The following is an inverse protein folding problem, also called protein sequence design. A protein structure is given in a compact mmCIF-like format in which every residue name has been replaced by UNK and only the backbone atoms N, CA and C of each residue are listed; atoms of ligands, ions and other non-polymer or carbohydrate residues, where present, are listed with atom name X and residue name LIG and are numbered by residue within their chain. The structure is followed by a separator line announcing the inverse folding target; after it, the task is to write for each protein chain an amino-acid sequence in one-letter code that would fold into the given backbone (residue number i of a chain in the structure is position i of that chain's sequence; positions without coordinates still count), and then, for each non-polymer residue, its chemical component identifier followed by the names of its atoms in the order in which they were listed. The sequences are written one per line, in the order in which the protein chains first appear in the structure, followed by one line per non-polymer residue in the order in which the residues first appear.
data_IF_778307341073
#
_entry.id   IF_778307341073
#
_cell.length_a   1.000
_cell.length_b   1.000
_cell.length_c   1.000
_cell.angle_alpha   90.00
_cell.angle_beta   90.00
_cell.angle_gamma   90.00
#
_symmetry.space_group_name_H-M   'P 1'
#
loop_
_entity.id
_entity.type
_entity.pdbx_description
1 polymer ?
#
# COMPACT_ATOMS: atom_id res chain seq x y z
N UNK A 1 -12.72 -13.04 8.58
CA UNK A 1 -11.54 -12.66 7.65
C UNK A 1 -11.22 -13.89 6.70
N UNK A 2 -12.01 -13.95 5.75
CA UNK A 2 -11.02 -15.19 4.78
C UNK A 2 -10.14 -14.88 4.02
N UNK A 3 -9.69 -15.81 3.49
CA UNK A 3 -8.41 -15.95 2.68
C UNK A 3 -8.68 -16.74 1.79
N UNK A 4 -8.27 -16.81 0.19
CA UNK A 4 -8.44 -17.42 -0.68
C UNK A 4 -6.78 -18.02 -1.53
N UNK A 5 -6.82 -19.25 -1.86
CA UNK A 5 -5.72 -20.19 -1.84
C UNK A 5 -5.36 -19.78 -3.16
N UNK A 6 -4.23 -19.73 -3.87
CA UNK A 6 -4.32 -19.25 -5.84
C UNK A 6 -3.27 -19.91 -5.51
N UNK A 7 -3.14 -20.76 -6.65
CA UNK A 7 -2.02 -21.00 -7.20
C UNK A 7 -1.26 -20.12 -8.32
N UNK A 8 0.33 -20.20 -8.35
CA UNK A 8 0.78 -18.71 -9.10
C UNK A 8 2.17 -19.99 -9.81
N UNK A 9 2.36 -19.01 -10.68
CA UNK A 9 3.93 -19.47 -11.59
C UNK A 9 4.97 -18.45 -11.35
N UNK A 10 5.92 -18.93 -10.92
CA UNK A 10 7.09 -17.70 -10.34
C UNK A 10 7.91 -18.26 -10.98
N UNK A 11 8.88 -17.32 -11.18
CA UNK A 11 10.53 -17.82 -10.97
C UNK A 11 11.28 -18.21 -10.36
N UNK A 12 12.30 -19.38 -10.18
CA UNK A 12 12.97 -20.04 -9.17
C UNK A 12 13.50 -18.87 -8.88
N UNK A 13 13.80 -17.83 -8.89
CA UNK A 13 14.48 -16.60 -8.27
C UNK A 13 13.85 -16.05 -7.23
N UNK A 14 12.08 -15.59 -7.86
CA UNK A 14 11.30 -15.20 -7.14
C UNK A 14 11.04 -16.16 -6.34
N UNK A 15 10.99 -17.13 -6.05
CA UNK A 15 10.45 -18.14 -4.74
C UNK A 15 11.69 -18.46 -4.04
N UNK A 16 13.54 -18.61 -4.51
CA UNK A 16 14.38 -18.15 -3.28
C UNK A 16 14.53 -17.25 -2.69
N UNK A 17 13.65 -16.14 -3.14
CA UNK A 17 13.80 -14.84 -2.27
C UNK A 17 12.41 -14.75 -1.93
N UNK A 18 11.45 -15.33 -2.11
CA UNK A 18 10.08 -15.82 -0.66
C UNK A 18 10.91 -16.37 0.37
N UNK A 19 11.62 -17.81 0.39
CA UNK A 19 12.09 -18.31 1.16
C UNK A 19 13.01 -17.67 1.71
N UNK A 20 14.19 -16.86 1.01
CA UNK A 20 14.68 -16.38 2.18
C UNK A 20 13.80 -14.93 3.05
N UNK A 21 12.85 -14.43 2.65
CA UNK A 21 11.96 -13.28 3.61
C UNK A 21 11.39 -14.19 4.92
N UNK A 22 10.82 -15.48 4.84
CA UNK A 22 10.53 -16.29 5.47
C UNK A 22 11.54 -16.84 6.12
N UNK A 23 12.84 -17.60 6.01
CA UNK A 23 13.99 -17.90 6.59
C UNK A 23 14.45 -17.06 7.67
N UNK A 24 14.72 -15.86 6.97
CA UNK A 24 15.11 -14.73 7.77
C UNK A 24 14.63 -13.88 8.53
N UNK A 25 13.23 -14.29 8.90
CA UNK A 25 12.15 -14.10 9.97
C UNK A 25 11.40 -12.98 9.51
N UNK A 26 11.64 -12.32 8.45
CA UNK A 26 10.91 -11.23 7.67
C UNK A 26 9.47 -11.56 7.41
N UNK A 27 9.47 -12.08 6.64
CA UNK A 27 7.74 -13.02 6.71
C UNK A 27 7.35 -14.36 7.48
N UNK A 28 6.07 -14.70 8.17
CA UNK A 28 6.18 -15.96 8.68
C UNK A 28 6.15 -17.14 7.39
N UNK A 29 5.80 -16.79 6.47
CA UNK A 29 5.56 -17.98 5.11
C UNK A 29 5.52 -17.04 4.10
N UNK A 30 5.81 -18.02 2.92
CA UNK A 30 6.13 -17.55 1.39
C UNK A 30 4.61 -16.93 0.98
N UNK A 31 3.49 -17.00 1.32
CA UNK A 31 2.44 -16.73 1.62
C UNK A 31 1.93 -15.15 2.50
N UNK A 32 2.70 -14.72 3.66
CA UNK A 32 2.64 -13.44 4.14
C UNK A 32 3.34 -12.75 3.07
N UNK A 33 4.76 -13.50 3.04
CA UNK A 33 5.72 -12.38 1.91
C UNK A 33 5.19 -11.79 0.57
N UNK A 34 3.91 -12.77 0.24
CA UNK A 34 3.40 -12.60 -1.28
C UNK A 34 2.22 -11.43 -0.89
N UNK A 35 1.66 -11.70 0.81
CA UNK A 35 0.64 -10.51 0.97
C UNK A 35 1.25 -9.27 1.46
N UNK A 36 2.25 -9.43 1.78
CA UNK A 36 3.16 -7.92 2.00
C UNK A 36 3.66 -7.14 0.77
N UNK A 37 3.87 -8.11 -0.35
CA UNK A 37 4.35 -7.64 -2.03
C UNK A 37 2.87 -6.91 -2.49
N UNK A 38 1.79 -7.53 -2.19
CA UNK A 38 0.71 -6.99 -2.73
C UNK A 38 0.21 -5.97 -2.26
N UNK A 39 0.36 -5.67 -0.98
CA UNK A 39 0.42 -4.61 -0.05
C UNK A 39 0.82 -3.55 -0.27
N UNK A 40 2.03 -3.24 -0.45
CA UNK A 40 3.04 -2.60 -0.94
C UNK A 40 2.80 -2.13 -2.59
N UNK A 41 2.20 -2.84 -3.44
CA UNK A 41 1.68 -2.59 -4.25
C UNK A 41 0.41 -2.06 -4.48
N UNK A 42 -0.24 -1.93 -3.72
CA UNK A 42 -1.54 -0.95 -3.86
C UNK A 42 -1.08 0.59 -2.59
N UNK A 43 -0.06 0.44 -2.04
CA UNK A 43 0.68 1.76 -1.77
C UNK A 43 1.45 2.61 -2.14
N UNK A 44 1.79 1.93 -3.18
CA UNK A 44 2.49 2.45 -4.39
C UNK A 44 1.48 3.03 -5.73
N UNK A 45 0.36 2.79 -5.30
CA UNK A 45 -1.12 3.54 -6.25
C UNK A 45 -1.36 4.37 -5.71
N UNK A 46 -1.08 4.31 -4.08
CA UNK A 46 -1.96 5.47 -3.96
C UNK A 46 -1.28 6.47 -3.83
N UNK A 47 -0.01 6.90 -4.19
CA UNK A 47 0.42 8.13 -4.05
C UNK A 47 -0.21 8.76 -5.26
N UNK A 48 -0.08 8.17 -6.48
CA UNK A 48 -0.96 8.57 -7.65
C UNK A 48 -2.59 9.22 -7.01
N UNK A 49 -2.95 8.34 -6.82
CA UNK A 49 -4.14 8.69 -6.38
C UNK A 49 -4.54 10.03 -5.27
N UNK A 50 -3.25 10.24 -4.46
CA UNK A 50 -3.30 11.02 -3.51
C UNK A 50 -2.60 12.31 -4.21
N UNK A 51 -2.18 12.35 -5.14
CA UNK A 51 -1.61 13.60 -6.27
C UNK A 51 -2.88 14.15 -6.76
N UNK A 52 -3.36 13.08 -7.67
CA UNK A 52 -4.83 13.62 -8.13
C UNK A 52 -6.06 14.05 -7.42
N UNK A 53 -6.31 13.26 -6.49
CA UNK A 53 -7.25 14.41 -5.51
C UNK A 53 -6.61 15.36 -4.68
N UNK A 54 -5.62 15.82 -4.48
CA UNK A 54 -5.28 17.00 -4.15
C UNK A 54 -5.07 18.26 -5.57
N UNK A 55 -4.78 17.60 -6.50
CA UNK A 55 -5.01 18.51 -7.82
C UNK A 55 -6.11 18.60 -7.98
N UNK A 56 -7.10 17.79 -7.80
CA UNK A 56 -8.53 18.53 -8.06
C UNK A 56 -9.33 19.23 -6.53
N UNK A 57 -8.72 19.06 -5.05
CA UNK A 57 -8.61 19.73 -4.15
C UNK A 57 -8.93 21.32 -4.31
N UNK A 58 -7.73 21.64 -4.88
CA UNK A 58 -6.53 22.76 -4.64
C UNK A 58 -7.62 23.55 -5.86
N UNK A 59 -8.96 23.44 -6.74
CA UNK A 59 -9.77 24.38 -6.95
C UNK A 59 -10.45 24.68 -5.91
N UNK A 60 -10.87 23.67 -4.79
CA UNK A 60 -11.76 24.64 -3.23
C UNK A 60 -10.92 24.86 -2.17
N UNK A 61 -9.82 25.04 -2.64
CA UNK A 61 -9.03 24.96 -1.24
C UNK A 61 -9.36 26.14 -0.28
N UNK A 62 -9.25 27.34 -1.17
CA UNK A 62 -9.86 28.58 -0.74
C UNK A 62 -11.24 28.79 -0.15
N UNK A 63 -12.08 28.02 -0.23
CA UNK A 63 -12.97 27.41 0.47
C UNK A 63 -13.31 27.08 1.92
N UNK A 64 -12.07 26.28 1.85
CA UNK A 64 -11.87 25.54 3.58
C UNK A 64 -10.65 26.18 4.27
N UNK A 65 -10.06 26.98 3.12
CA UNK A 65 -8.72 28.22 4.10
C UNK A 65 -9.69 28.60 5.34
N UNK A 66 -10.43 29.42 5.00
CA UNK A 66 -11.58 30.14 5.66
C UNK A 66 -11.32 29.37 7.34
N UNK A 67 -12.25 28.36 7.38
CA UNK A 67 -12.32 27.46 8.32
C UNK A 67 -11.07 27.06 9.59
N UNK A 68 -9.96 27.51 8.16
CA UNK A 68 -8.52 27.23 9.34
C UNK A 68 -8.25 27.41 10.71
N UNK A 69 -8.74 28.40 11.33
CA UNK A 69 -8.36 29.40 12.50
C UNK A 69 -10.19 29.41 13.63
N UNK A 70 -10.80 28.12 12.83
CA UNK A 70 -12.16 28.39 13.72
C UNK A 70 -12.03 27.57 15.20
N UNK A 71 -12.02 28.20 15.82
CA UNK A 71 -12.19 27.31 17.53
C UNK A 71 -10.75 27.47 18.06
N UNK A 72 -9.77 28.48 17.89
CA UNK A 72 -8.45 27.85 18.43
C UNK A 72 -8.05 29.42 18.88
N UNK A 73 -9.35 29.81 20.01
CA UNK A 73 -8.79 30.97 20.79
C UNK A 73 -8.23 30.83 22.62
#
# INVERSE_FOLDING_TARGET
MGFTKVSVSLSEQDVAFLDLEASSGRAESRSAAVQQAVRLLRESRLADAYAEAFAEWHEDEATWDAAVADGVA
#
